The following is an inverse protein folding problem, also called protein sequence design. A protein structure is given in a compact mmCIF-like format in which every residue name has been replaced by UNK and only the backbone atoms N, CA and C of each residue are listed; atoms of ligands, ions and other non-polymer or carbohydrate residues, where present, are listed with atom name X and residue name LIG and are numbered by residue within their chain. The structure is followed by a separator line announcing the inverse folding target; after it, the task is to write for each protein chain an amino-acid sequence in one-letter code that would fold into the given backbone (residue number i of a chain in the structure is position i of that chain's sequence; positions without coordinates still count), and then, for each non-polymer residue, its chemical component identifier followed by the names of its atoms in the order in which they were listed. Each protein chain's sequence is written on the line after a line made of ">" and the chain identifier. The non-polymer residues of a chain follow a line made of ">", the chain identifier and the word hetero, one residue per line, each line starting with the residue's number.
data_IF_821332839894
#
_entry.id   IF_821332839894
#
_cell.length_a   1.000
_cell.length_b   1.000
_cell.length_c   1.000
_cell.angle_alpha   90.00
_cell.angle_beta   90.00
_cell.angle_gamma   90.00
#
_symmetry.space_group_name_H-M   'P 1'
#
loop_
_entity.id
_entity.type
_entity.pdbx_description
1 polymer ?
#
# COMPACT_ATOMS: atom_id res chain seq x y z
N UNK A 1 24.96 -2.81 34.09
CA UNK A 1 23.13 -1.93 33.87
C UNK A 1 22.81 -2.28 32.56
N UNK A 2 21.85 -2.80 31.85
CA UNK A 2 21.73 -3.06 31.05
C UNK A 2 20.57 -1.97 29.66
N UNK A 3 21.06 -1.28 29.21
CA UNK A 3 20.20 -0.44 27.99
C UNK A 3 20.57 -1.08 26.73
N UNK A 4 19.95 -1.79 26.35
CA UNK A 4 19.69 -2.54 24.88
C UNK A 4 19.38 -0.90 24.22
N UNK A 5 20.04 -0.16 22.73
CA UNK A 5 20.01 0.29 22.32
C UNK A 5 17.81 -0.17 21.56
N UNK A 6 17.22 0.73 21.82
CA UNK A 6 15.91 0.51 20.89
C UNK A 6 16.25 0.79 19.08
N UNK A 7 16.15 -0.36 18.93
CA UNK A 7 16.21 0.20 17.13
C UNK A 7 15.09 1.61 16.78
N UNK A 8 15.85 2.15 16.85
CA UNK A 8 15.15 3.74 16.09
C UNK A 8 14.27 3.02 15.04
N UNK A 9 13.00 3.40 15.00
CA UNK A 9 12.21 3.74 13.75
C UNK A 9 12.60 2.69 12.68
N UNK A 10 11.59 1.55 12.73
CA UNK A 10 11.61 0.83 10.70
C UNK A 10 11.93 2.23 10.01
N UNK A 11 12.52 2.08 8.85
CA UNK A 11 12.56 2.81 7.83
C UNK A 11 11.27 2.88 7.33
N UNK A 12 10.37 4.33 7.37
CA UNK A 12 8.76 4.41 7.07
C UNK A 12 8.75 3.94 5.84
N UNK A 13 8.40 2.78 5.52
CA UNK A 13 8.35 2.55 3.69
C UNK A 13 7.62 3.42 3.66
N UNK A 14 8.51 3.81 1.89
CA UNK A 14 7.77 5.06 1.30
C UNK A 14 6.47 4.45 1.27
N UNK A 15 5.20 5.87 1.65
CA UNK A 15 3.70 5.26 1.78
C UNK A 15 3.33 5.07 0.03
N UNK A 16 2.84 3.58 0.63
CA UNK A 16 2.61 2.62 -1.03
C UNK A 16 1.85 3.57 -1.77
N UNK A 17 2.37 4.19 -3.21
CA UNK A 17 1.49 4.96 -3.96
C UNK A 17 0.42 4.35 -4.37
N UNK A 18 -0.02 3.00 -4.08
CA UNK A 18 -1.15 2.37 -4.71
C UNK A 18 -1.60 1.27 -3.36
N UNK A 19 -2.64 0.89 -3.38
CA UNK A 19 -3.47 0.09 -2.74
C UNK A 19 -3.91 -1.34 -3.63
N UNK A 20 -4.01 -2.11 -3.06
CA UNK A 20 -4.37 -4.01 -3.83
C UNK A 20 -5.70 -3.57 -3.10
N UNK A 21 -6.91 -3.73 -3.43
CA UNK A 21 -7.82 -3.89 -2.34
C UNK A 21 -7.97 -5.90 -2.59
N UNK A 22 -8.23 -5.99 -1.20
CA UNK A 22 -7.87 -7.61 -1.23
C UNK A 22 -9.64 -8.09 -1.09
N UNK A 23 -10.71 -7.31 -0.84
CA UNK A 23 -11.95 -7.53 -0.85
C UNK A 23 -12.73 -7.05 -1.36
N UNK A 24 -13.94 -7.04 -2.30
CA UNK A 24 -14.86 -5.75 -3.01
C UNK A 24 -15.39 -4.79 -1.60
N UNK A 25 -15.17 -3.79 -2.43
CA UNK A 25 -16.05 -2.43 -0.85
C UNK A 25 -16.31 -1.43 -1.70
N UNK A 26 -17.55 -1.20 -1.60
CA UNK A 26 -18.25 0.07 -2.31
C UNK A 26 -18.11 0.03 -3.84
N UNK A 27 -17.31 0.92 -4.97
CA UNK A 27 -17.18 0.86 -6.19
C UNK A 27 -16.14 -0.13 -6.28
N UNK A 28 -15.17 -0.41 -5.13
CA UNK A 28 -13.81 -1.44 -5.70
C UNK A 28 -14.02 -2.92 -5.62
N UNK A 29 -13.79 -3.37 -6.53
CA UNK A 29 -13.72 -4.25 -7.17
C UNK A 29 -12.21 -5.11 -6.10
N UNK A 30 -12.57 -6.82 -5.79
CA UNK A 30 -11.54 -7.64 -5.47
C UNK A 30 -10.42 -7.35 -6.41
N UNK A 31 -8.80 -7.27 -6.04
CA UNK A 31 -7.91 -7.02 -7.16
C UNK A 31 -7.41 -5.60 -7.49
N UNK A 32 -8.42 -4.90 -7.31
CA UNK A 32 -8.31 -3.46 -7.97
C UNK A 32 -7.27 -2.73 -7.26
N UNK A 33 -6.31 -2.48 -7.99
CA UNK A 33 -5.38 -1.28 -7.62
C UNK A 33 -5.66 -0.09 -7.91
N UNK A 34 -5.72 0.82 -7.06
CA UNK A 34 -6.38 2.19 -6.81
C UNK A 34 -5.16 3.11 -6.06
N UNK A 35 -4.99 4.50 -6.32
CA UNK A 35 -4.23 5.18 -5.40
C UNK A 35 -4.26 5.40 -4.21
N UNK A 36 -3.13 5.58 -3.14
CA UNK A 36 -3.25 5.45 -1.97
C UNK A 36 -3.51 7.09 -1.86
N UNK A 37 -4.60 7.59 -2.00
CA UNK A 37 -5.45 8.77 -2.01
C UNK A 37 -6.23 9.01 -0.15
N UNK A 38 -6.29 9.95 0.41
CA UNK A 38 -6.77 9.81 1.74
C UNK A 38 -7.94 9.13 1.69
N UNK A 39 -9.28 9.60 0.80
CA UNK A 39 -10.40 9.17 0.47
C UNK A 39 -10.46 7.39 0.49
N UNK A 40 -9.51 7.17 -0.42
CA UNK A 40 -9.27 5.71 -1.02
C UNK A 40 -8.93 5.31 -0.03
N UNK A 41 -8.10 5.08 0.88
CA UNK A 41 -7.32 4.66 2.18
C UNK A 41 -8.56 4.97 3.31
N UNK A 42 -9.25 5.30 3.34
CA UNK A 42 -10.20 5.31 4.67
C UNK A 42 -11.16 4.91 3.93
N UNK A 43 -11.50 4.78 2.68
CA UNK A 43 -12.61 4.04 2.32
C UNK A 43 -12.15 2.42 2.27
N UNK A 44 -11.21 1.94 2.07
CA UNK A 44 -10.27 0.87 1.68
C UNK A 44 -9.87 0.34 3.55
N UNK A 45 -9.62 1.27 4.23
CA UNK A 45 -9.34 0.76 5.32
C UNK A 45 -9.50 -0.36 5.89
N UNK A 46 -8.37 -1.33 6.14
CA UNK A 46 -8.84 -3.29 6.85
C UNK A 46 -9.29 -3.74 5.69
N UNK A 47 -9.32 -3.24 4.18
CA UNK A 47 -9.71 -4.13 3.20
C UNK A 47 -8.91 -3.71 1.78
N UNK A 48 -7.36 -3.35 2.43
CA UNK A 48 -6.39 -3.58 1.16
C UNK A 48 -5.24 -3.35 1.71
N UNK A 49 -4.17 -3.55 1.22
CA UNK A 49 -3.03 -4.21 0.84
C UNK A 49 -2.36 -3.06 0.20
N UNK A 50 -0.73 -2.35 0.77
CA UNK A 50 0.02 -1.85 -0.17
C UNK A 50 0.32 -2.59 -1.55
N UNK A 51 0.21 -1.90 -2.98
CA UNK A 51 0.24 -2.47 -3.82
C UNK A 51 1.75 -2.83 -3.68
N UNK A 52 2.25 -4.65 -3.97
CA UNK A 52 3.46 -4.68 -4.67
C UNK A 52 3.92 -4.38 -5.93
N UNK A 53 5.33 -4.11 -6.12
CA UNK A 53 5.92 -4.07 -7.61
C UNK A 53 5.02 -5.31 -8.95
N UNK A 54 5.11 -6.64 -8.14
CA UNK A 54 4.06 -7.35 -8.92
C UNK A 54 2.75 -7.31 -9.30
N UNK A 55 1.73 -6.45 -8.42
CA UNK A 55 0.51 -6.00 -8.53
C UNK A 55 0.67 -4.92 -9.21
N UNK A 56 1.57 -3.86 -9.20
CA UNK A 56 1.80 -2.60 -9.86
C UNK A 56 2.02 -3.46 -11.61
N UNK A 57 2.52 -4.11 -11.78
CA UNK A 57 3.27 -4.76 -13.06
C UNK A 57 1.70 -5.02 -13.75
N UNK A 58 1.25 -6.06 -12.85
CA UNK A 58 -0.24 -7.06 -13.70
C UNK A 58 -1.05 -5.93 -14.19
N UNK A 59 -1.48 -4.64 -13.25
CA UNK A 59 -2.20 -3.91 -13.60
C UNK A 59 -1.78 -2.49 -14.24
N UNK A 60 -0.22 -3.02 -15.04
CA UNK A 60 -0.16 -2.18 -15.96
C UNK A 60 0.70 -1.43 -15.37
N UNK A 61 0.91 -0.82 -14.03
CA UNK A 61 0.92 0.32 -13.95
C UNK A 61 2.88 0.55 -13.52
N UNK A 62 3.39 0.72 -15.17
CA UNK A 62 4.79 1.18 -14.84
C UNK A 62 4.97 1.88 -14.57
N UNK A 63 5.83 1.81 -13.23
CA UNK A 63 6.38 3.10 -12.84
C UNK A 63 7.74 3.28 -13.30
N UNK A 64 8.06 4.26 -14.19
CA UNK A 64 9.20 4.22 -15.12
C UNK A 64 10.07 5.16 -13.34
N UNK A 65 10.89 4.28 -13.15
CA UNK A 65 11.62 4.80 -12.14
C UNK A 65 12.89 6.42 -13.15
N UNK A 66 12.34 7.29 -12.99
CA UNK A 66 12.96 8.54 -13.15
C UNK A 66 14.21 8.62 -12.50
#
# INVERSE_FOLDING_TARGET
>A
MAEKPSPASEPSAPEPTHLVVTEATGDYSRGAIVPNAPDVAKSLAGKCRPATQQDLGVAGIMIRKA
#
